data_IF_915654095920
#
_entry.id   IF_915654095920
#
_cell.length_a   1.000
_cell.length_b   1.000
_cell.length_c   1.000
_cell.angle_alpha   90.00
_cell.angle_beta   90.00
_cell.angle_gamma   90.00
#
_symmetry.space_group_name_H-M   'P 1'
#
loop_
_entity.id
_entity.type
_entity.pdbx_description
1 polymer ?
#
# COMPACT_ATOMS: atom_id res chain seq x y z
N UNK A 1 -14.16 -12.66 15.24
CA UNK A 1 -12.94 -12.27 13.76
C UNK A 1 -12.86 -10.39 14.06
N UNK A 2 -12.21 -9.82 14.64
CA UNK A 2 -11.98 -8.63 14.50
C UNK A 2 -12.01 -7.78 13.53
N UNK A 3 -12.68 -7.37 12.52
CA UNK A 3 -11.65 -6.48 11.05
C UNK A 3 -12.29 -5.21 10.87
N UNK A 4 -11.03 -4.59 9.96
CA UNK A 4 -11.71 -3.25 9.10
C UNK A 4 -12.74 -3.54 8.47
N UNK A 5 -13.33 -2.48 7.67
CA UNK A 5 -14.34 -2.50 6.82
C UNK A 5 -14.22 -3.10 5.51
N UNK A 6 -12.49 -2.40 5.63
CA UNK A 6 -12.04 -3.35 4.46
C UNK A 6 -11.03 -4.49 4.95
N UNK A 7 -11.68 -5.42 4.26
CA UNK A 7 -10.50 -6.61 4.90
C UNK A 7 -10.21 -7.73 3.70
N UNK A 8 -8.93 -8.03 3.55
CA UNK A 8 -8.18 -8.36 2.55
C UNK A 8 -8.59 -10.06 2.67
N UNK A 9 -9.25 -11.46 1.89
CA UNK A 9 -9.28 -12.48 1.96
C UNK A 9 -10.70 -12.47 2.37
N UNK A 10 -11.21 -13.43 2.50
CA UNK A 10 -12.34 -13.89 3.03
C UNK A 10 -12.52 -15.14 4.49
N UNK A 11 -11.84 -14.45 5.58
CA UNK A 11 -11.51 -16.11 6.25
C UNK A 11 -12.39 -16.32 7.00
N UNK A 12 -13.47 -15.71 7.38
CA UNK A 12 -14.81 -16.09 8.35
C UNK A 12 -15.50 -17.15 6.77
N UNK A 13 -15.84 -16.69 6.02
CA UNK A 13 -15.98 -17.97 5.05
C UNK A 13 -15.22 -19.29 4.99
N UNK A 14 -14.23 -18.75 4.93
CA UNK A 14 -12.83 -20.05 4.81
C UNK A 14 -13.27 -21.00 6.18
N UNK A 15 -13.02 -20.42 7.41
CA UNK A 15 -13.08 -21.12 8.35
C UNK A 15 -14.46 -21.64 8.53
N UNK A 16 -15.52 -21.33 8.29
CA UNK A 16 -17.08 -21.54 8.10
C UNK A 16 -17.05 -23.41 7.25
N UNK A 17 -16.44 -23.07 5.84
CA UNK A 17 -16.37 -24.20 5.29
C UNK A 17 -15.30 -25.05 5.65
N UNK A 18 -14.71 -24.96 6.91
CA UNK A 18 -13.76 -26.14 8.03
C UNK A 18 -14.64 -26.14 9.04
N UNK A 19 -16.11 -26.13 8.82
CA UNK A 19 -17.02 -26.45 10.59
C UNK A 19 -16.97 -25.49 11.37
N UNK A 20 -15.55 -24.46 11.26
CA UNK A 20 -15.11 -23.83 12.31
C UNK A 20 -17.08 -22.98 12.16
N UNK A 21 -17.05 -22.55 13.55
CA UNK A 21 -17.72 -21.21 14.21
C UNK A 21 -16.87 -19.84 14.03
N UNK A 22 -17.88 -19.10 13.50
CA UNK A 22 -16.72 -17.61 13.50
C UNK A 22 -17.95 -16.69 13.55
N UNK A 23 -18.10 -15.83 14.38
CA UNK A 23 -18.92 -14.49 13.99
C UNK A 23 -17.62 -13.34 13.48
N UNK A 24 -18.16 -11.96 12.95
CA UNK A 24 -17.77 -11.27 12.72
C UNK A 24 -17.62 -10.10 13.36
N UNK A 25 -16.78 -8.91 13.43
CA UNK A 25 -16.98 -7.93 14.20
C UNK A 25 -16.36 -7.11 13.61
N UNK A 26 -16.78 -5.87 12.78
CA UNK A 26 -16.17 -4.20 12.00
C UNK A 26 -16.09 -3.43 13.09
N UNK A 27 -14.58 -3.33 13.33
CA UNK A 27 -14.32 -2.43 14.75
C UNK A 27 -13.59 -1.23 14.27
N UNK A 28 -12.99 -1.07 12.89
CA UNK A 28 -12.59 -0.09 12.40
C UNK A 28 -12.97 0.32 11.00
N UNK A 29 -13.05 1.22 10.37
CA UNK A 29 -12.81 1.92 9.12
C UNK A 29 -11.33 2.84 8.83
N UNK A 30 -10.78 2.39 7.46
CA UNK A 30 -9.83 2.80 6.84
C UNK A 30 -10.47 4.38 6.02
N UNK A 31 -10.81 5.19 6.41
CA UNK A 31 -10.87 6.40 5.51
C UNK A 31 -10.16 6.87 4.72
N UNK A 32 -10.54 7.27 3.47
CA UNK A 32 -9.53 7.89 3.00
C UNK A 32 -9.15 9.12 3.36
N UNK A 33 -8.09 9.63 3.03
CA UNK A 33 -7.85 11.17 2.85
C UNK A 33 -6.73 11.46 1.37
N UNK A 34 -6.99 12.54 1.37
CA UNK A 34 -6.48 13.53 0.34
C UNK A 34 -5.15 13.08 0.78
N UNK A 35 -4.03 13.27 -0.13
CA UNK A 35 -2.88 14.16 0.20
C UNK A 35 -2.77 15.55 0.74
N UNK A 36 -1.48 15.76 1.13
CA UNK A 36 -1.31 16.52 2.30
C UNK A 36 -1.08 17.90 0.99
N UNK A 37 -1.09 19.49 1.33
CA UNK A 37 -0.30 20.27 0.19
C UNK A 37 0.99 19.93 -0.07
N UNK A 38 1.83 19.88 0.72
CA UNK A 38 2.96 19.23 0.91
C UNK A 38 3.21 18.24 0.41
N UNK A 39 2.47 16.84 0.24
CA UNK A 39 2.31 15.88 -0.73
C UNK A 39 2.23 15.78 -2.08
N UNK A 40 1.30 16.63 -2.41
CA UNK A 40 1.10 17.67 -3.74
C UNK A 40 2.22 17.66 -4.04
N UNK A 41 3.00 19.17 -3.90
CA UNK A 41 3.98 19.84 -3.96
C UNK A 41 5.14 18.98 -4.53
N UNK A 42 5.56 18.03 -3.38
CA UNK A 42 6.67 17.02 -3.65
C UNK A 42 6.44 16.31 -4.66
N UNK A 43 5.00 15.55 -4.98
CA UNK A 43 5.12 14.56 -5.73
C UNK A 43 4.26 15.24 -7.28
N UNK A 44 4.53 16.55 -7.32
CA UNK A 44 4.71 17.81 -8.65
C UNK A 44 6.02 17.54 -8.72
N UNK A 45 6.99 17.96 -8.17
CA UNK A 45 8.49 18.12 -8.32
C UNK A 45 9.10 17.20 -9.20
N UNK A 46 10.10 17.56 -9.68
CA UNK A 46 11.52 17.14 -10.42
C UNK A 46 12.33 16.17 -9.95
N UNK A 47 12.55 16.12 -8.64
CA UNK A 47 13.14 15.66 -7.57
C UNK A 47 12.59 13.68 -7.67
N UNK A 48 13.07 12.96 -7.55
CA UNK A 48 12.94 11.52 -7.42
C UNK A 48 12.35 11.36 -6.33
N UNK A 49 11.67 10.82 -6.01
CA UNK A 49 10.67 10.31 -4.42
C UNK A 49 10.51 8.88 -4.46
N UNK A 50 10.86 8.20 -3.16
CA UNK A 50 10.71 6.95 -2.87
C UNK A 50 9.57 6.83 -2.08
N UNK A 51 8.63 6.00 -2.68
CA UNK A 51 7.20 6.15 -1.25
C UNK A 51 7.00 4.30 -1.32
N UNK A 52 7.43 4.14 0.24
CA UNK A 52 6.83 3.11 0.59
C UNK A 52 5.22 2.75 0.78
N UNK A 53 4.51 1.88 -0.04
CA UNK A 53 3.38 1.59 0.12
C UNK A 53 2.88 0.05 0.88
N UNK A 54 2.08 0.12 1.65
CA UNK A 54 1.90 -1.06 2.90
C UNK A 54 0.99 -1.96 2.24
N UNK A 55 -0.38 -1.44 1.59
CA UNK A 55 -1.53 -2.37 0.68
C UNK A 55 -1.59 -2.21 -0.29
N UNK A 56 -2.75 -2.49 -0.97
CA UNK A 56 -3.16 -2.41 -2.20
C UNK A 56 -4.27 -1.65 -2.55
N UNK A 57 -5.07 -1.46 -0.83
CA UNK A 57 -5.52 -0.41 -1.19
C UNK A 57 -5.37 0.99 -1.00
N UNK A 58 -4.02 0.80 -0.51
CA UNK A 58 -3.46 2.61 -0.41
C UNK A 58 -2.74 2.11 -1.74
N UNK A 59 -2.26 1.38 -2.63
CA UNK A 59 -2.12 1.58 -3.81
C UNK A 59 -2.84 2.16 -4.96
N UNK A 60 -4.19 1.84 -4.87
CA UNK A 60 -4.92 2.43 -5.37
C UNK A 60 -5.48 3.86 -5.47
N UNK A 61 -5.72 3.95 -3.84
CA UNK A 61 -5.92 5.78 -3.50
C UNK A 61 -4.83 5.96 -3.62
N UNK A 62 -3.54 5.89 -3.69
CA UNK A 62 -2.64 6.55 -4.57
C UNK A 62 -2.35 7.01 -6.00
N UNK A 63 -2.96 5.85 -6.67
CA UNK A 63 -3.05 6.10 -8.33
C UNK A 63 -4.43 7.26 -8.55
N UNK A 64 -5.35 7.15 -7.59
CA UNK A 64 -5.92 7.95 -7.86
C UNK A 64 -6.07 9.78 -7.47
N UNK A 65 -5.09 10.04 -6.92
CA UNK A 65 -4.78 11.33 -6.62
C UNK A 65 -4.20 12.19 -7.33
N UNK A 66 -4.04 11.95 -9.03
CA UNK A 66 -4.22 12.52 -9.85
C UNK A 66 -2.50 12.50 -10.56
N UNK A 67 -1.69 13.03 -11.78
CA UNK A 67 -0.77 13.10 -12.25
C UNK A 67 0.50 13.51 -11.35
N UNK A 68 0.65 12.11 -10.61
CA UNK A 68 2.28 12.42 -9.98
C UNK A 68 3.16 12.74 -11.30
N UNK A 69 3.87 13.43 -11.16
CA UNK A 69 4.90 14.01 -12.12
C UNK A 69 5.84 13.33 -11.90
N UNK A 70 6.68 13.23 -10.24
CA UNK A 70 7.84 13.26 -9.49
C UNK A 70 8.24 12.07 -10.35
N UNK A 71 9.72 11.63 -10.50
CA UNK A 71 9.98 10.74 -10.46
C UNK A 71 9.80 9.79 -9.61
N UNK A 72 8.92 8.39 -9.40
CA UNK A 72 8.51 7.64 -8.80
C UNK A 72 9.31 6.57 -8.41
N UNK A 73 9.97 6.31 -7.48
CA UNK A 73 10.20 4.73 -6.97
C UNK A 73 9.29 3.81 -5.54
N UNK A 74 8.34 3.24 -6.38
CA UNK A 74 7.62 2.49 -5.49
C UNK A 74 8.08 1.72 -4.63
N UNK A 75 7.96 1.44 -3.38
CA UNK A 75 8.54 0.22 -2.72
C UNK A 75 7.27 -0.30 -2.27
N UNK A 76 6.97 -1.33 -3.10
CA UNK A 76 5.86 -2.52 -2.75
C UNK A 76 5.81 -3.70 -1.72
N UNK A 77 5.43 -3.45 -0.82
CA UNK A 77 5.39 -4.55 0.53
C UNK A 77 5.04 -5.78 0.18
N UNK A 78 4.09 -6.26 -0.97
CA UNK A 78 4.09 -7.28 -1.77
C UNK A 78 3.89 -7.36 -3.24
N UNK A 79 3.93 -8.88 -3.84
CA UNK A 79 3.25 -8.76 -5.38
C UNK A 79 1.61 -8.29 -5.54
N UNK A 80 0.70 -8.47 -4.52
CA UNK A 80 -0.39 -8.27 -4.24
C UNK A 80 -0.71 -6.20 -4.29
N UNK A 81 0.42 -5.59 -3.63
CA UNK A 81 0.64 -4.23 -3.38
C UNK A 81 1.03 -3.47 -4.97
N UNK A 82 2.27 -4.76 -5.20
CA UNK A 82 2.52 -3.78 -6.44
C UNK A 82 1.76 -4.22 -8.34
N UNK A 83 0.48 -5.00 -7.86
CA UNK A 83 -0.35 -5.52 -8.78
C UNK A 83 -1.48 -4.29 -9.05
N UNK A 84 -1.73 -3.64 -8.20
CA UNK A 84 -2.55 -2.17 -8.28
C UNK A 84 -1.78 -0.84 -8.22
N UNK A 85 -0.78 -0.99 -8.45
CA UNK A 85 -0.04 0.30 -9.15
C UNK A 85 -0.46 0.50 -10.05
N UNK A 86 -1.66 1.74 -10.71
CA UNK A 86 -1.22 2.24 -11.75
C UNK A 86 -1.06 3.81 -11.76
N UNK A 87 0.32 3.70 -11.42
CA UNK A 87 1.18 4.55 -11.52
C UNK A 87 2.26 4.72 -12.50
N UNK A 88 2.53 5.62 -13.46
CA UNK A 88 3.98 5.69 -14.27
C UNK A 88 5.16 5.78 -13.09
N UNK A 89 6.27 4.86 -13.17
CA UNK A 89 7.58 5.17 -12.43
C UNK A 89 8.03 3.05 -12.07
N UNK A 90 8.98 3.31 -10.91
CA UNK A 90 9.82 1.76 -10.72
C UNK A 90 9.06 1.45 -9.75
N UNK A 91 8.39 0.24 -9.74
CA UNK A 91 7.79 -0.20 -8.79
C UNK A 91 9.44 -1.72 -8.26
N UNK A 92 9.48 -1.78 -6.61
CA UNK A 92 10.74 -2.48 -6.55
C UNK A 92 9.55 -3.51 -5.14
N UNK A 93 9.82 -4.47 -5.07
CA UNK A 93 8.70 -5.31 -4.35
C UNK A 93 9.87 -6.12 -3.14
N UNK A 94 9.46 -5.61 -2.29
CA UNK A 94 10.28 -6.36 -0.75
C UNK A 94 10.19 -7.57 -0.71
N UNK A 95 11.61 -8.19 -0.59
CA UNK A 95 11.56 -9.65 0.03
C UNK A 95 10.64 -10.23 0.73
N UNK A 96 10.31 -9.52 1.53
CA UNK A 96 8.98 -9.97 2.87
C UNK A 96 8.14 -8.87 2.86
N UNK A 97 6.97 -8.79 3.34
CA UNK A 97 5.64 -7.70 3.73
C UNK A 97 5.88 -7.25 5.27
N UNK A 98 6.99 -7.13 5.41
CA UNK A 98 7.57 -6.89 6.88
C UNK A 98 8.42 -5.20 7.17
N UNK A 99 7.28 -4.28 7.93
CA UNK A 99 8.22 -2.76 7.64
C UNK A 99 9.43 -2.59 8.09
N UNK A 100 10.53 -3.56 8.13
CA UNK A 100 11.61 -3.80 8.49
C UNK A 100 12.40 -4.07 7.25
N UNK A 101 12.01 -4.86 6.15
CA UNK A 101 12.09 -4.65 5.07
C UNK A 101 12.09 -3.95 4.32
N UNK A 102 10.95 -3.02 4.21
CA UNK A 102 10.37 -2.01 3.49
C UNK A 102 11.59 -1.24 4.16
N UNK A 103 11.55 -0.82 5.02
CA UNK A 103 12.79 0.00 5.21
C UNK A 103 13.96 -0.21 5.55
N UNK A 104 14.66 -1.21 4.93
CA UNK A 104 16.24 -2.10 4.73
C UNK A 104 16.11 -1.64 2.89
N UNK A 105 14.96 -1.75 2.63
CA UNK A 105 14.87 -1.31 0.82
C UNK A 105 14.78 0.30 0.55
N UNK A 106 14.07 0.43 1.39
CA UNK A 106 14.10 2.41 1.07
C UNK A 106 15.12 2.78 1.19
N UNK A 107 16.30 2.26 2.09
CA UNK A 107 17.62 3.09 2.50
C UNK A 107 18.29 2.57 1.41
N UNK A 108 18.47 1.44 1.26
CA UNK A 108 19.20 0.70 -0.39
C UNK A 108 18.96 1.43 -1.43
N UNK A 109 18.00 2.19 -1.47
CA UNK A 109 17.60 2.92 -2.52
C UNK A 109 18.19 4.85 -2.59
N UNK A 110 18.35 4.91 -1.27
CA UNK A 110 18.81 6.55 -1.20
C UNK A 110 20.20 6.51 -1.16
N UNK A 111 20.93 5.72 -1.33
CA UNK A 111 22.06 5.53 -1.40
C UNK A 111 22.70 5.58 -3.11
N UNK A 112 23.72 5.82 -3.82
CA UNK A 112 23.94 6.16 -5.27
C UNK A 112 24.81 4.45 -5.04
#
# INVERSE_FOLDING_TARGET
>A
FCRGVYSRGDLAEKLRDQNHSVEEAVVYDQVATPLSDQARQLLAGSRRVIAPVFSPRTARLLAAQGPLVAPLTIVAMSQAVAAELELPGEVVVARAPESRRMAELVVSLLLP
#
